data_IF_590078439173
#
_entry.id   IF_590078439173
#
_cell.length_a   1.000
_cell.length_b   1.000
_cell.length_c   1.000
_cell.angle_alpha   90.00
_cell.angle_beta   90.00
_cell.angle_gamma   90.00
#
_symmetry.space_group_name_H-M   'P 1'
#
loop_
_entity.id
_entity.type
_entity.pdbx_description
1 polymer ?
#
# COMPACT_ATOMS: atom_id res chain seq x y z
N UNK A 1 -22.98 -9.22 -5.78
CA UNK A 1 -22.52 -8.99 -4.59
C UNK A 1 -22.12 -10.68 -4.23
N UNK A 2 -21.23 -11.39 -4.52
CA UNK A 2 -21.03 -12.54 -3.84
C UNK A 2 -20.43 -12.61 -2.73
N UNK A 3 -20.84 -13.81 -1.83
CA UNK A 3 -20.36 -13.53 0.01
C UNK A 3 -19.31 -13.33 -0.10
N UNK A 4 -17.91 -14.24 -0.73
CA UNK A 4 -16.55 -14.06 -1.45
C UNK A 4 -16.10 -12.64 -1.27
N UNK A 5 -17.20 -11.53 -2.16
CA UNK A 5 -17.07 -10.68 -2.14
C UNK A 5 -16.58 -9.77 -1.09
N UNK A 6 -17.92 -10.15 -0.27
CA UNK A 6 -18.45 -9.29 1.10
C UNK A 6 -17.08 -9.84 1.94
N UNK A 7 -16.95 -11.09 2.20
CA UNK A 7 -15.57 -11.70 2.75
C UNK A 7 -13.94 -10.82 2.44
N UNK A 8 -13.76 -10.59 1.61
CA UNK A 8 -12.93 -9.50 0.89
C UNK A 8 -12.89 -8.78 1.63
N UNK A 9 -14.14 -7.60 1.34
CA UNK A 9 -14.19 -6.18 1.71
C UNK A 9 -14.05 -6.22 3.02
N UNK A 10 -14.66 -7.18 3.93
CA UNK A 10 -14.63 -6.94 5.66
C UNK A 10 -13.44 -7.43 5.79
N UNK A 11 -12.69 -8.19 5.37
CA UNK A 11 -10.89 -8.72 5.88
C UNK A 11 -10.22 -6.88 5.65
N UNK A 12 -10.66 -6.81 4.19
CA UNK A 12 -9.67 -5.50 3.84
C UNK A 12 -10.09 -4.20 5.21
N UNK A 13 -11.38 -4.50 5.34
CA UNK A 13 -12.03 -2.93 6.48
C UNK A 13 -11.26 -3.49 7.96
N UNK A 14 -10.79 -4.78 8.25
CA UNK A 14 -10.09 -4.96 9.55
C UNK A 14 -8.76 -4.79 9.53
N UNK A 15 -8.09 -5.59 8.07
CA UNK A 15 -6.84 -5.10 8.22
C UNK A 15 -6.49 -3.99 8.28
N UNK A 16 -7.28 -2.69 7.57
CA UNK A 16 -6.73 -1.35 7.52
C UNK A 16 -7.10 -0.80 8.97
N UNK A 17 -7.58 -1.21 9.75
CA UNK A 17 -8.27 -0.73 10.78
C UNK A 17 -7.21 -1.29 11.83
N UNK A 18 -6.39 -2.22 11.98
CA UNK A 18 -6.56 -3.16 12.94
C UNK A 18 -4.77 -3.12 12.69
N UNK A 19 -4.13 -2.70 11.64
CA UNK A 19 -2.81 -2.45 11.44
C UNK A 19 -2.55 -1.23 10.79
N UNK A 20 -2.88 -0.83 9.96
CA UNK A 20 -2.42 0.72 9.21
C UNK A 20 -3.10 1.32 9.81
N UNK A 21 -4.19 1.95 10.88
CA UNK A 21 -4.57 2.66 11.69
C UNK A 21 -4.05 2.83 12.68
N UNK A 22 -3.84 1.68 13.51
CA UNK A 22 -3.01 1.18 14.83
C UNK A 22 -2.01 2.13 14.97
N UNK A 23 -0.69 1.45 13.75
CA UNK A 23 0.43 1.67 13.62
C UNK A 23 0.69 2.98 13.40
N UNK A 24 -0.05 4.01 12.70
CA UNK A 24 -0.20 5.24 12.68
C UNK A 24 -0.01 6.05 13.37
N UNK A 25 -1.19 5.53 14.72
CA UNK A 25 -1.40 6.52 15.87
C UNK A 25 0.08 6.07 16.70
N UNK A 26 0.76 4.95 16.83
CA UNK A 26 1.33 4.73 17.54
C UNK A 26 2.79 4.99 16.99
N UNK A 27 2.79 5.22 15.49
CA UNK A 27 4.03 6.40 15.10
C UNK A 27 4.02 7.49 15.56
N UNK A 28 2.48 8.50 14.91
CA UNK A 28 2.56 9.88 15.28
C UNK A 28 2.77 9.78 17.42
N UNK A 29 2.11 8.85 17.57
CA UNK A 29 2.77 9.60 19.56
C UNK A 29 4.29 9.36 19.68
N UNK A 30 4.81 8.85 19.04
CA UNK A 30 6.66 8.74 18.69
C UNK A 30 7.40 10.69 18.75
N UNK A 31 6.40 11.10 18.11
CA UNK A 31 6.65 12.67 17.41
C UNK A 31 6.82 13.88 18.19
N UNK A 32 6.68 13.42 19.48
CA UNK A 32 5.75 14.44 20.70
C UNK A 32 7.52 15.03 21.19
N UNK A 33 8.41 14.19 20.84
CA UNK A 33 9.88 14.89 20.85
C UNK A 33 10.61 15.17 19.67
N UNK A 34 11.32 16.72 19.87
CA UNK A 34 12.23 17.23 19.14
C UNK A 34 13.38 16.03 18.30
N UNK A 35 13.47 15.38 19.03
CA UNK A 35 14.52 14.48 18.54
C UNK A 35 14.13 13.49 17.63
N UNK A 36 13.09 13.53 17.72
CA UNK A 36 12.55 12.52 16.27
C UNK A 36 12.72 13.24 14.58
N UNK A 37 13.19 14.54 15.24
CA UNK A 37 13.04 15.50 13.94
C UNK A 37 14.41 15.81 13.38
N UNK A 38 15.07 15.85 12.42
CA UNK A 38 16.26 16.62 11.91
C UNK A 38 15.50 17.81 11.63
N UNK A 39 15.83 19.06 12.71
CA UNK A 39 15.48 20.11 12.35
C UNK A 39 15.73 21.33 11.29
N UNK A 40 15.52 21.59 10.45
CA UNK A 40 16.57 23.06 9.84
C UNK A 40 15.87 24.07 10.38
N UNK A 41 16.68 24.75 11.01
CA UNK A 41 16.33 26.08 11.53
C UNK A 41 15.43 27.40 10.43
N UNK A 42 16.13 26.91 9.64
CA UNK A 42 15.83 28.32 7.90
C UNK A 42 14.44 27.88 7.15
N UNK A 43 14.19 26.08 7.49
CA UNK A 43 13.36 26.14 6.59
C UNK A 43 12.18 25.82 7.89
N UNK A 44 12.29 25.45 8.70
CA UNK A 44 10.97 25.34 9.96
C UNK A 44 9.90 26.42 10.38
N UNK A 45 10.76 27.65 10.26
CA UNK A 45 10.19 28.87 10.70
C UNK A 45 9.28 29.39 9.65
N UNK A 46 9.96 29.23 8.51
CA UNK A 46 9.50 29.64 7.06
C UNK A 46 8.22 28.52 6.69
N UNK A 47 8.12 27.55 6.92
CA UNK A 47 7.11 26.27 6.45
C UNK A 47 6.03 26.66 7.91
N UNK A 48 6.23 26.89 8.65
CA UNK A 48 5.61 27.10 9.79
C UNK A 48 4.45 28.70 9.47
N UNK A 49 5.26 30.10 8.83
CA UNK A 49 4.37 30.76 8.57
C UNK A 49 3.70 30.83 7.31
N UNK A 50 4.23 30.06 6.62
CA UNK A 50 3.84 29.55 4.91
C UNK A 50 2.14 28.49 5.46
N UNK A 51 2.21 27.39 6.29
CA UNK A 51 1.52 26.79 7.01
C UNK A 51 0.18 27.31 7.61
N UNK A 52 0.51 28.29 8.76
CA UNK A 52 -0.11 29.33 9.48
C UNK A 52 -0.37 30.49 9.60
N UNK A 53 0.66 30.96 8.99
CA UNK A 53 0.87 32.71 9.00
C UNK A 53 1.54 33.17 10.10
N UNK A 54 1.92 32.58 11.20
CA UNK A 54 2.62 32.79 12.23
C UNK A 54 3.95 31.54 12.37
N UNK A 55 4.80 32.41 13.38
CA UNK A 55 6.30 30.88 14.32
C UNK A 55 5.66 30.83 15.06
N UNK A 56 4.87 30.79 15.82
CA UNK A 56 4.00 30.03 17.19
C UNK A 56 4.86 28.78 17.60
N UNK A 57 5.54 28.81 18.47
CA UNK A 57 5.26 27.03 18.44
C UNK A 57 4.67 26.26 18.28
N UNK A 58 3.24 26.25 18.33
CA UNK A 58 2.30 25.51 17.94
C UNK A 58 2.58 25.11 16.40
N UNK A 59 2.50 26.37 15.69
CA UNK A 59 2.83 26.49 14.17
C UNK A 59 4.26 25.77 13.42
N UNK A 60 5.29 25.63 14.97
CA UNK A 60 6.80 25.15 14.17
C UNK A 60 6.02 23.64 14.48
N UNK A 61 5.72 23.05 15.76
CA UNK A 61 5.14 21.86 15.86
C UNK A 61 4.37 20.97 14.66
N UNK A 62 3.25 21.83 14.29
CA UNK A 62 2.58 21.84 12.69
C UNK A 62 3.16 21.40 11.67
N UNK A 63 4.41 22.47 11.57
CA UNK A 63 5.49 21.98 10.21
C UNK A 63 6.31 20.84 10.23
N UNK A 64 6.58 20.43 11.28
CA UNK A 64 7.40 19.25 12.01
C UNK A 64 6.52 17.97 12.02
N UNK A 65 5.32 18.01 12.40
CA UNK A 65 4.62 16.93 12.50
C UNK A 65 4.12 16.44 11.44
N UNK A 66 3.31 17.22 10.54
CA UNK A 66 2.41 17.09 9.35
C UNK A 66 3.17 16.70 7.93
N UNK A 67 4.02 17.31 7.83
CA UNK A 67 5.07 16.09 6.97
C UNK A 67 5.28 14.77 6.90
N UNK A 68 5.58 14.38 8.47
CA UNK A 68 5.68 13.13 8.82
C UNK A 68 4.43 11.92 8.90
N UNK A 69 3.85 12.60 9.38
CA UNK A 69 2.29 11.62 10.02
C UNK A 69 1.29 11.65 8.28
N UNK A 70 1.38 12.69 6.89
CA UNK A 70 0.67 13.07 6.11
C UNK A 70 1.81 12.31 4.95
N UNK A 71 2.64 12.37 5.11
CA UNK A 71 3.57 11.78 3.82
C UNK A 71 4.24 10.33 4.31
N UNK A 72 5.35 10.13 4.79
CA UNK A 72 6.55 9.15 4.91
C UNK A 72 5.90 8.29 6.15
N UNK A 73 5.55 8.06 7.04
CA UNK A 73 5.34 7.26 8.54
C UNK A 73 3.49 6.87 7.56
N UNK A 74 2.70 6.89 6.88
CA UNK A 74 1.80 6.50 6.64
C UNK A 74 2.52 5.52 5.48
N UNK A 75 2.56 6.21 4.55
CA UNK A 75 3.47 5.31 3.05
C UNK A 75 4.11 4.24 3.67
N UNK A 76 5.19 4.46 4.20
CA UNK A 76 5.58 3.25 4.52
C UNK A 76 5.30 1.95 5.44
N UNK A 77 4.29 2.76 6.20
CA UNK A 77 3.54 2.02 6.71
C UNK A 77 2.11 0.95 6.70
N UNK A 78 2.20 1.38 5.01
CA UNK A 78 1.28 0.49 4.10
C UNK A 78 2.23 0.13 3.29
N UNK A 79 3.25 0.53 2.97
CA UNK A 79 4.30 -0.36 1.97
C UNK A 79 4.65 -1.47 2.36
N UNK A 80 4.75 -1.57 4.07
CA UNK A 80 5.52 -2.42 4.34
C UNK A 80 4.47 -3.54 4.98
N UNK A 81 3.44 -3.40 5.17
CA UNK A 81 2.14 -4.16 5.37
C UNK A 81 1.12 -4.75 4.22
N UNK A 82 1.38 -4.28 3.17
CA UNK A 82 0.72 -4.83 2.05
C UNK A 82 0.96 -6.55 1.43
N UNK A 83 2.33 -6.77 1.94
CA UNK A 83 2.32 -8.25 2.21
C UNK A 83 1.65 -9.05 3.16
N UNK A 84 1.12 -8.57 4.04
CA UNK A 84 0.47 -8.86 5.34
C UNK A 84 -1.36 -8.53 4.50
N UNK A 85 -1.68 -7.98 3.76
CA UNK A 85 -2.66 -7.56 3.65
C UNK A 85 -3.16 -9.17 2.49
N UNK A 86 -2.01 -9.14 1.70
CA UNK A 86 -2.09 -10.28 0.51
C UNK A 86 -2.81 -11.50 1.65
N UNK A 87 -1.97 -12.01 2.46
CA UNK A 87 -2.13 -13.23 3.28
C UNK A 87 -2.89 -13.03 3.71
N UNK A 88 -3.80 -11.77 4.78
CA UNK A 88 -4.57 -11.90 5.66
C UNK A 88 -6.28 -11.98 5.25
N UNK A 89 -6.42 -10.74 3.77
CA UNK A 89 -7.15 -10.58 2.85
C UNK A 89 -7.56 -11.39 1.67
N UNK A 90 -6.31 -11.99 1.40
CA UNK A 90 -6.55 -13.17 0.09
C UNK A 90 -6.13 -14.78 0.41
N UNK A 91 -5.96 -14.50 1.41
CA UNK A 91 -5.70 -16.30 1.81
C UNK A 91 -6.11 -17.14 1.21
N UNK A 92 -7.74 -17.36 1.52
CA UNK A 92 -8.33 -18.24 -0.21
C UNK A 92 -8.28 -18.45 -1.29
N UNK A 93 -7.10 -17.54 -1.60
CA UNK A 93 -6.16 -17.60 -2.89
C UNK A 93 -4.76 -18.49 -2.80
N UNK A 94 -4.39 -18.71 -1.75
CA UNK A 94 -2.77 -18.46 -1.18
C UNK A 94 -2.53 -19.98 -2.44
N UNK A 95 -1.29 -19.43 -2.58
CA UNK A 95 -0.21 -20.32 -3.49
C UNK A 95 0.28 -21.50 -2.61
N UNK A 96 0.76 -22.70 -3.40
CA UNK A 96 1.80 -23.43 -3.08
C UNK A 96 2.81 -23.54 -3.64
N UNK A 97 2.71 -22.99 -4.85
CA UNK A 97 3.46 -22.77 -5.86
C UNK A 97 4.83 -21.90 -5.72
N UNK A 98 5.76 -22.33 -5.75
CA UNK A 98 6.90 -21.48 -5.59
C UNK A 98 7.02 -20.13 -5.97
N UNK A 99 7.26 -18.80 -6.06
CA UNK A 99 7.36 -17.77 -6.29
C UNK A 99 5.91 -17.29 -6.82
N UNK A 100 4.71 -18.27 -6.49
CA UNK A 100 3.40 -17.67 -6.73
C UNK A 100 2.37 -16.87 -5.32
N UNK A 101 2.05 -16.70 -5.24
CA UNK A 101 1.59 -15.23 -4.04
C UNK A 101 -0.06 -16.25 -3.81
N UNK A 102 -0.71 -15.88 -5.46
CA UNK A 102 -2.68 -16.77 -5.32
C UNK A 102 -2.09 -17.23 -6.46
N UNK A 103 -3.37 -18.08 -6.63
CA UNK A 103 -3.76 -18.83 -7.80
C UNK A 103 -5.30 -18.73 -7.62
N UNK A 104 -6.22 -18.31 -8.97
CA UNK A 104 -7.37 -18.04 -8.79
C UNK A 104 -7.99 -18.18 -10.62
N UNK A 105 -9.60 -18.60 -10.13
CA UNK A 105 -9.72 -18.37 -11.43
C UNK A 105 -10.57 -16.88 -11.94
N UNK A 106 -9.81 -16.79 -13.06
CA UNK A 106 -9.88 -15.78 -13.84
C UNK A 106 -11.63 -15.16 -13.84
N UNK A 107 -12.01 -14.67 -13.44
CA UNK A 107 -13.63 -14.21 -13.60
C UNK A 107 -14.00 -13.64 -14.95
N UNK A 108 -13.18 -12.88 -16.04
CA UNK A 108 -13.47 -11.96 -17.11
C UNK A 108 -13.15 -13.41 -18.58
N UNK A 109 -11.87 -14.38 -18.03
CA UNK A 109 -11.00 -15.21 -19.57
C UNK A 109 -11.86 -16.63 -18.72
N UNK A 110 -11.95 -16.91 -17.52
CA UNK A 110 -12.19 -18.45 -17.18
C UNK A 110 -11.33 -19.37 -17.50
N UNK A 111 -9.91 -18.91 -17.17
CA UNK A 111 -8.71 -19.35 -17.08
C UNK A 111 -8.08 -19.46 -15.23
N UNK A 112 -7.32 -20.44 -15.27
CA UNK A 112 -6.37 -20.43 -13.79
C UNK A 112 -5.13 -19.12 -14.22
N UNK A 113 -4.93 -18.23 -13.25
CA UNK A 113 -4.37 -17.59 -13.13
C UNK A 113 -3.16 -17.86 -11.84
N UNK A 114 -1.93 -17.15 -12.06
CA UNK A 114 -1.15 -17.80 -11.24
C UNK A 114 -0.40 -16.45 -11.15
N UNK A 115 -0.36 -16.03 -10.06
CA UNK A 115 -0.56 -14.66 -9.53
C UNK A 115 0.57 -14.41 -8.40
N UNK A 116 1.50 -13.28 -9.41
CA UNK A 116 2.61 -12.54 -8.19
C UNK A 116 2.13 -11.20 -7.72
N UNK A 117 1.52 -10.80 -6.07
CA UNK A 117 1.07 -10.02 -6.23
C UNK A 117 2.14 -9.06 -5.72
N UNK A 118 2.01 -7.37 -6.01
CA UNK A 118 2.31 -6.24 -5.92
C UNK A 118 1.77 -4.88 -5.33
N UNK A 119 2.69 -3.98 -4.39
CA UNK A 119 1.66 -3.56 -3.89
C UNK A 119 0.85 -1.71 -4.72
N UNK A 120 1.83 -1.78 -5.52
CA UNK A 120 1.45 -0.76 -6.72
C UNK A 120 2.45 -0.44 -7.47
N UNK A 121 1.66 0.96 -8.18
CA UNK A 121 2.78 0.76 -9.43
C UNK A 121 4.43 0.86 -9.88
N UNK A 122 4.85 1.33 -8.64
CA UNK A 122 6.23 1.88 -8.47
C UNK A 122 7.23 0.79 -7.48
N UNK A 123 6.57 -0.73 -7.01
CA UNK A 123 7.07 -1.43 -6.39
C UNK A 123 8.17 -2.50 -6.81
N UNK A 124 8.32 -2.63 -8.39
CA UNK A 124 10.17 -3.46 -8.61
C UNK A 124 10.80 -2.79 -9.01
N UNK A 125 12.05 -3.48 -8.47
CA UNK A 125 13.50 -2.92 -8.84
C UNK A 125 13.81 -4.18 -9.88
N UNK A 126 14.98 -3.71 -10.94
CA UNK A 126 15.21 -4.55 -12.36
C UNK A 126 15.42 -6.02 -11.73
N UNK A 127 15.82 -6.63 -10.52
CA UNK A 127 16.00 -7.27 -10.05
C UNK A 127 14.91 -8.35 -9.54
N UNK A 128 14.09 -7.66 -8.89
CA UNK A 128 12.67 -8.29 -9.15
C UNK A 128 12.06 -8.93 -10.21
N UNK A 129 12.19 -8.02 -11.32
CA UNK A 129 11.78 -8.54 -12.92
C UNK A 129 12.12 -9.68 -13.21
N UNK A 130 13.87 -10.13 -13.10
CA UNK A 130 14.38 -11.52 -13.26
C UNK A 130 13.65 -12.37 -12.11
N UNK A 131 13.56 -12.05 -11.31
CA UNK A 131 13.88 -13.36 -9.86
C UNK A 131 11.92 -13.51 -10.72
N UNK A 132 11.12 -12.80 -10.47
CA UNK A 132 9.60 -13.15 -10.68
C UNK A 132 9.27 -13.85 -12.54
N UNK A 133 9.69 -13.68 -13.03
CA UNK A 133 10.21 -14.46 -14.67
C UNK A 133 10.65 -15.17 -14.43
N UNK A 134 11.55 -15.88 -13.82
CA UNK A 134 12.74 -16.89 -13.40
C UNK A 134 11.40 -17.95 -12.38
N UNK A 135 10.61 -17.64 -11.96
CA UNK A 135 9.47 -18.16 -11.11
C UNK A 135 8.27 -18.62 -12.35
N UNK A 136 7.68 -18.08 -13.10
CA UNK A 136 7.03 -18.00 -13.80
C UNK A 136 7.57 -18.98 -14.92
N UNK A 137 9.07 -18.97 -15.35
CA UNK A 137 9.14 -19.82 -16.43
C UNK A 137 9.36 -21.44 -16.05
N UNK A 138 9.51 -21.37 -14.46
CA UNK A 138 9.71 -22.68 -13.96
C UNK A 138 8.35 -23.39 -13.30
N UNK A 139 7.57 -22.48 -12.89
CA UNK A 139 6.05 -22.73 -12.78
C UNK A 139 5.48 -23.21 -14.34
N UNK A 140 5.48 -22.89 -14.94
CA UNK A 140 5.11 -23.23 -16.65
C UNK A 140 6.15 -24.74 -17.00
N UNK A 141 7.28 -24.52 -16.77
CA UNK A 141 8.09 -25.85 -17.05
C UNK A 141 7.65 -27.05 -16.36
N UNK A 142 7.13 -27.29 -15.07
CA UNK A 142 6.69 -27.51 -14.07
C UNK A 142 5.27 -28.40 -14.63
N UNK A 143 4.93 -27.37 -14.97
CA UNK A 143 3.14 -27.78 -15.30
C UNK A 143 3.10 -28.67 -16.43
N UNK A 144 3.91 -28.61 -17.88
CA UNK A 144 4.13 -29.38 -18.82
C UNK A 144 5.17 -30.20 -18.62
N UNK A 145 6.01 -30.87 -17.36
CA UNK A 145 6.10 -32.14 -16.73
C UNK A 145 5.15 -32.46 -15.93
N UNK A 146 4.27 -32.75 -16.05
CA UNK A 146 3.04 -32.92 -14.79
C UNK A 146 1.33 -32.79 -16.28
N UNK A 147 2.23 -32.68 -17.77
CA UNK A 147 0.85 -32.75 -18.28
C UNK A 147 -0.27 -31.72 -18.69
N UNK A 148 -0.02 -30.65 -17.55
CA UNK A 148 -0.82 -29.31 -16.88
C UNK A 148 -0.63 -28.38 -18.21
N UNK A 149 -1.84 -27.91 -19.05
CA UNK A 149 -1.68 -26.67 -19.70
C UNK A 149 -1.84 -25.42 -19.21
N UNK A 150 -0.73 -24.89 -18.99
CA UNK A 150 -0.45 -23.08 -17.90
C UNK A 150 0.32 -22.36 -19.47
N UNK A 151 -0.07 -21.42 -19.90
CA UNK A 151 0.84 -20.60 -20.68
C UNK A 151 1.47 -19.18 -19.63
N UNK A 152 2.18 -18.55 -20.94
CA UNK A 152 2.39 -17.55 -20.72
C UNK A 152 1.31 -16.30 -20.12
N UNK A 153 0.23 -16.51 -20.67
CA UNK A 153 -1.07 -15.46 -20.10
C UNK A 153 -1.77 -15.96 -19.00
N UNK A 154 -1.29 -16.77 -18.40
CA UNK A 154 -1.81 -17.62 -17.16
C UNK A 154 -0.82 -17.35 -16.08
N UNK A 155 0.33 -16.48 -15.91
CA UNK A 155 1.11 -16.05 -15.11
C UNK A 155 0.73 -14.42 -15.55
N UNK A 156 0.53 -13.79 -13.81
CA UNK A 156 0.20 -12.74 -14.23
C UNK A 156 0.88 -12.17 -12.82
N UNK A 157 0.66 -10.18 -13.17
CA UNK A 157 1.40 -9.49 -12.45
C UNK A 157 -0.11 -9.00 -11.54
N UNK A 158 -0.37 -9.11 -10.71
CA UNK A 158 -1.65 -8.54 -9.79
C UNK A 158 -0.92 -7.45 -8.70
N UNK A 159 -1.35 -5.86 -9.40
CA UNK A 159 -1.10 -4.91 -9.23
C UNK A 159 -2.30 -4.09 -8.19
N UNK A 160 -1.91 -4.26 -6.73
CA UNK A 160 -3.11 -4.14 -5.96
C UNK A 160 -3.60 -2.68 -5.56
N UNK A 161 -3.67 -1.60 -6.09
CA UNK A 161 -4.21 -0.39 -6.35
C UNK A 161 -2.71 0.71 -7.59
N UNK A 162 -3.69 1.83 -7.83
CA UNK A 162 -2.76 2.64 -8.94
C UNK A 162 -3.90 2.26 -10.34
N UNK A 163 -2.85 3.33 -11.16
CA UNK A 163 -3.78 3.11 -12.59
C UNK A 163 -2.70 2.17 -13.70
N UNK A 164 -3.02 2.00 -15.25
CA UNK A 164 -2.05 1.39 -16.19
C UNK A 164 -1.22 2.28 -16.26
N UNK A 165 -1.32 3.72 -16.51
CA UNK A 165 -0.49 4.91 -17.03
C UNK A 165 0.42 5.34 -15.69
N UNK A 166 0.27 4.77 -14.57
CA UNK A 166 1.21 4.76 -13.27
C UNK A 166 2.21 4.28 -13.48
N UNK A 167 2.21 2.20 -13.88
CA UNK A 167 3.21 1.32 -14.07
C UNK A 167 4.68 2.00 -14.86
N UNK A 168 5.42 1.81 -13.83
CA UNK A 168 7.19 1.94 -13.53
C UNK A 168 6.88 1.17 -14.92
N UNK A 169 8.35 1.40 -15.62
CA UNK A 169 9.19 0.70 -16.54
C UNK A 169 9.75 -0.57 -16.46
N UNK A 170 9.79 -1.15 -15.55
CA UNK A 170 10.16 -2.46 -14.57
C UNK A 170 8.63 -3.45 -15.15
N UNK A 171 7.28 -3.16 -14.94
CA UNK A 171 6.09 -3.88 -14.56
C UNK A 171 6.18 -3.85 -16.99
N UNK A 172 6.47 -2.27 -17.56
CA UNK A 172 5.73 -2.53 -18.97
C UNK A 172 6.93 -3.82 -19.40
N UNK A 173 8.43 -3.60 -18.80
CA UNK A 173 9.24 -4.80 -19.12
C UNK A 173 8.54 -5.98 -19.28
N UNK A 174 7.63 -6.81 -18.12
CA UNK A 174 7.62 -8.01 -17.97
C UNK A 174 6.29 -8.01 -18.92
N UNK A 175 5.32 -7.25 -18.98
CA UNK A 175 4.41 -7.37 -19.95
C UNK A 175 4.81 -7.64 -21.38
N UNK A 176 5.86 -5.91 -21.93
CA UNK A 176 6.09 -6.46 -23.39
C UNK A 176 7.16 -7.20 -23.64
N UNK A 177 8.30 -7.39 -22.80
CA UNK A 177 9.20 -8.11 -23.48
C UNK A 177 9.27 -9.91 -22.88
N UNK A 178 8.40 -10.05 -21.52
CA UNK A 178 8.18 -11.44 -21.01
C UNK A 178 6.85 -12.09 -21.72
N UNK A 179 6.19 -11.10 -22.14
CA UNK A 179 4.70 -11.58 -22.64
C UNK A 179 4.02 -12.16 -21.26
N UNK A 180 4.06 -11.55 -20.12
CA UNK A 180 3.47 -11.76 -18.76
C UNK A 180 2.26 -10.73 -18.62
N UNK A 181 1.04 -10.89 -18.70
CA UNK A 181 -0.06 -9.91 -18.35
C UNK A 181 0.43 -9.07 -16.39
N UNK A 182 0.13 -7.56 -16.40
CA UNK A 182 0.18 -7.21 -16.08
C UNK A 182 -1.24 -6.04 -15.79
N UNK A 183 -1.92 -6.26 -14.11
CA UNK A 183 -2.93 -6.27 -14.19
C UNK A 183 -2.98 -5.05 -12.80
N UNK A 184 -3.71 -4.13 -13.08
CA UNK A 184 -3.47 -3.32 -11.74
C UNK A 184 -5.00 -2.45 -11.82
N UNK A 185 -5.24 -2.02 -10.48
CA UNK A 185 -6.24 -1.94 -9.69
C UNK A 185 -7.25 -1.94 -10.18
N UNK A 186 -8.46 -1.64 -10.83
CA UNK A 186 -9.66 -1.82 -11.14
C UNK A 186 -9.53 -3.07 -12.13
N UNK A 187 -8.65 -3.27 -12.97
CA UNK A 187 -9.08 -4.10 -13.90
C UNK A 187 -8.52 -5.88 -12.67
N UNK A 188 -7.25 -5.86 -12.17
CA UNK A 188 -7.28 -6.65 -11.24
C UNK A 188 -8.02 -7.35 -10.53
N UNK A 189 -8.83 -6.20 -9.95
CA UNK A 189 -9.76 -6.93 -9.25
C UNK A 189 -11.03 -7.53 -9.54
N UNK A 190 -11.48 -6.54 -11.12
CA UNK A 190 -12.50 -7.21 -11.41
C UNK A 190 -11.92 -8.68 -12.31
N UNK A 191 -10.94 -8.83 -12.64
CA UNK A 191 -10.70 -10.51 -13.09
C UNK A 191 -10.76 -11.36 -11.99
N UNK A 192 -10.45 -11.31 -10.56
CA UNK A 192 -10.31 -11.85 -8.85
C UNK A 192 -11.75 -12.05 -8.58
N UNK A 193 -12.80 -11.47 -9.06
CA UNK A 193 -14.52 -11.13 -8.34
C UNK A 193 -15.29 -10.95 -9.11
N UNK A 194 -14.61 -10.61 -10.21
CA UNK A 194 -15.62 -10.74 -11.59
C UNK A 194 -17.24 -9.75 -11.41
N UNK A 195 -16.08 -8.85 -10.31
CA UNK A 195 -17.64 -6.88 -9.93
C UNK A 195 -16.41 -6.03 -10.38
N UNK A 196 -17.18 -4.87 -11.95
CA UNK A 196 -16.06 -3.92 -11.98
C UNK A 196 -16.07 -3.39 -11.08
N UNK A 197 -17.21 -3.15 -10.10
CA UNK A 197 -17.05 -2.21 -9.38
C UNK A 197 -16.51 -2.44 -7.80
N UNK A 198 -16.01 -3.82 -7.89
CA UNK A 198 -15.80 -3.84 -6.54
C UNK A 198 -13.95 -2.92 -5.82
N UNK A 199 -13.30 -2.40 -6.76
CA UNK A 199 -12.24 -1.42 -6.75
C UNK A 199 -12.90 -0.65 -5.80
N UNK A 200 -13.80 0.37 -6.48
CA UNK A 200 -14.63 1.39 -5.97
C UNK A 200 -15.30 1.53 -4.54
N UNK A 201 -15.72 -0.19 -3.82
CA UNK A 201 -16.52 -0.63 -2.68
C UNK A 201 -15.04 -1.02 -1.94
N UNK A 202 -13.69 -1.29 -2.24
CA UNK A 202 -12.55 -1.87 -1.59
C UNK A 202 -12.61 -0.18 -1.23
N UNK A 203 -12.13 0.69 -1.88
CA UNK A 203 -11.55 2.11 -1.83
C UNK A 203 -12.94 2.71 -0.27
N UNK A 204 -14.03 2.68 -0.82
CA UNK A 204 -15.09 2.89 0.08
C UNK A 204 -15.01 2.30 1.71
N UNK A 205 -14.59 1.33 1.45
CA UNK A 205 -14.69 0.15 2.58
C UNK A 205 -13.23 0.92 3.71
N UNK A 206 -12.11 0.94 2.90
CA UNK A 206 -11.44 1.29 3.68
C UNK A 206 -11.11 2.86 4.02
N UNK A 207 -12.04 3.61 3.21
CA UNK A 207 -12.18 5.10 3.47
C UNK A 207 -13.17 5.28 4.46
N UNK A 208 -13.85 4.49 4.78
CA UNK A 208 -15.44 4.09 6.02
C UNK A 208 -14.02 4.02 7.24
N UNK A 209 -12.97 3.10 7.52
CA UNK A 209 -12.30 3.37 8.76
C UNK A 209 -11.35 4.50 9.31
N UNK A 210 -11.27 5.34 8.02
CA UNK A 210 -11.08 6.50 8.44
C UNK A 210 -11.82 7.46 9.26
N UNK A 211 -13.10 7.36 8.74
CA UNK A 211 -14.40 7.79 10.17
C UNK A 211 -14.32 7.48 11.06
N UNK A 212 -14.38 5.75 11.14
CA UNK A 212 -14.03 5.43 12.53
C UNK A 212 -12.94 5.74 13.44
N UNK A 213 -11.98 5.87 12.79
CA UNK A 213 -9.95 6.03 13.84
C UNK A 213 -10.00 7.53 13.43
N UNK A 214 -11.07 8.53 14.00
CA UNK A 214 -10.79 9.87 14.18
C UNK A 214 -9.61 9.89 15.38
N UNK A 215 -8.55 10.08 15.03
CA UNK A 215 -6.83 10.61 15.94
C UNK A 215 -6.99 11.85 15.88
N UNK A 216 -7.73 12.82 15.70
CA UNK A 216 -7.36 14.25 15.82
C UNK A 216 -7.33 15.03 17.31
N UNK A 217 -7.79 14.16 18.65
CA UNK A 217 -7.31 14.18 19.57
C UNK A 217 -6.03 14.41 20.17
N UNK A 218 -5.68 12.90 19.83
CA UNK A 218 -4.47 12.47 20.38
C UNK A 218 -3.52 13.02 19.07
N UNK A 219 -3.77 13.34 18.07
CA UNK A 219 -2.47 14.47 17.60
C UNK A 219 -2.54 15.90 17.80
N UNK A 220 -3.40 16.19 17.79
CA UNK A 220 -3.50 17.75 18.88
C UNK A 220 -2.40 18.15 19.94
N UNK A 221 -3.13 16.49 20.47
CA UNK A 221 -1.84 16.18 22.35
C UNK A 221 -0.34 16.32 21.95
N UNK A 222 0.10 15.19 20.97
CA UNK A 222 1.45 15.40 20.38
C UNK A 222 1.64 16.68 19.69
N UNK A 223 0.88 17.39 19.05
CA UNK A 223 1.52 18.86 18.28
C UNK A 223 1.79 19.65 20.05
N UNK A 224 0.96 19.77 20.62
CA UNK A 224 0.91 20.52 21.90
C UNK A 224 2.05 19.83 22.75
N UNK A 225 2.31 18.72 23.08
CA UNK A 225 3.36 18.26 23.55
C UNK A 225 5.14 18.61 22.92
N UNK A 226 4.63 18.34 21.68
CA UNK A 226 5.88 18.83 20.82
C UNK A 226 6.24 20.64 20.55
N UNK A 227 5.44 21.24 21.14
CA UNK A 227 5.56 22.58 20.68
C UNK A 227 6.04 23.12 22.40
N UNK A 228 5.91 22.12 23.09
CA UNK A 228 6.45 22.44 24.66
C UNK A 228 7.69 22.60 24.98
N UNK A 229 8.62 21.67 23.85
CA UNK A 229 9.97 21.34 23.94
C UNK A 229 10.59 22.46 23.56
N UNK A 230 11.95 22.24 24.07
CA UNK A 230 12.73 23.96 24.41
C UNK A 230 13.13 24.07 23.04
N UNK A 231 13.79 23.17 22.13
CA UNK A 231 14.36 23.31 21.10
C UNK A 231 13.47 24.24 20.38
N UNK A 232 12.33 23.91 20.12
CA UNK A 232 10.41 24.14 19.39
C UNK A 232 10.45 25.81 19.85
N UNK A 233 10.42 26.38 21.51
CA UNK A 233 10.38 27.26 21.76
C UNK A 233 10.92 28.13 21.43
N UNK A 234 12.74 27.66 21.19
CA UNK A 234 13.88 28.51 20.97
C UNK A 234 13.30 28.94 19.51
N UNK A 235 12.62 28.21 18.24
CA UNK A 235 12.35 28.51 17.14
C UNK A 235 11.44 29.93 16.69
N UNK A 236 10.63 29.94 17.72
CA UNK A 236 9.40 30.73 17.72
C UNK A 236 9.78 32.29 18.40
N UNK A 237 10.92 32.65 19.23
CA UNK A 237 11.98 33.75 19.13
C UNK A 237 12.01 34.49 17.87
#
# INVERSE_FOLDING_TARGET
MTDRNLEILEKAKEWFKNTIAVNHIANTKKLKKSSEFNINPFLTVYLANFLTGNSSALSIAKALIYPRILGTSITTSFGTNIQKFTNDVLDAFGSTTSGIDIEFIDQVDGHKKYCQLKAGPNTLNKDDVETIVGHFKSTIRLARTNNLRVSLDDMIIGVIYGESDDLSGHYLRINNQYHHPVHVGQDFWHRLTGDEGFYEKLITVIGSVAVEADYSHELEDVIRQLAEQDDVKNLSQ
#
